data_IF_308090986336
#
_entry.id   IF_308090986336
#
_cell.length_a   1.000
_cell.length_b   1.000
_cell.length_c   1.000
_cell.angle_alpha   90.00
_cell.angle_beta   90.00
_cell.angle_gamma   90.00
#
_symmetry.space_group_name_H-M   'P 1'
#
loop_
_entity.id
_entity.type
_entity.pdbx_description
1 polymer ?
#
# COMPACT_ATOMS: atom_id res chain seq x y z
N UNK A 1 -16.68 -1.77 2.28
CA UNK A 1 -17.29 -1.97 1.05
C UNK A 1 -16.42 -0.68 0.20
N UNK A 2 -16.45 -0.69 -1.26
CA UNK A 2 -16.06 0.98 -1.83
C UNK A 2 -17.23 1.21 -2.49
N UNK A 3 -17.54 2.91 -2.64
CA UNK A 3 -18.03 3.66 -3.88
C UNK A 3 -17.31 4.61 -4.59
N UNK A 4 -17.73 4.62 -5.81
CA UNK A 4 -17.09 5.39 -6.88
C UNK A 4 -17.75 6.51 -6.57
N UNK A 5 -17.10 7.61 -6.89
CA UNK A 5 -17.26 9.41 -7.16
C UNK A 5 -16.33 9.96 -8.32
N UNK A 6 -16.82 10.67 -9.50
CA UNK A 6 -16.07 11.35 -9.84
C UNK A 6 -15.81 12.51 -9.10
N UNK A 7 -14.57 13.26 -9.44
CA UNK A 7 -13.66 14.34 -9.28
C UNK A 7 -14.67 15.75 -8.70
N UNK A 8 -15.43 15.59 -9.73
CA UNK A 8 -16.56 16.79 -9.52
C UNK A 8 -17.57 16.65 -8.52
N UNK A 9 -18.09 14.79 -8.10
CA UNK A 9 -18.85 14.69 -7.28
C UNK A 9 -18.17 14.90 -6.19
N UNK A 10 -17.00 14.52 -5.73
CA UNK A 10 -16.06 14.74 -4.81
C UNK A 10 -16.02 16.23 -4.30
N UNK A 11 -15.44 17.00 -4.99
CA UNK A 11 -15.62 18.59 -4.65
C UNK A 11 -16.53 19.40 -4.29
N UNK A 12 -17.73 18.91 -5.18
CA UNK A 12 -19.24 19.51 -4.58
C UNK A 12 -19.73 19.09 -3.66
N UNK A 13 -19.63 17.65 -2.97
CA UNK A 13 -19.63 16.75 -1.77
C UNK A 13 -18.87 16.52 -0.72
N UNK A 14 -17.52 17.27 -0.94
CA UNK A 14 -16.51 16.69 0.06
C UNK A 14 -16.43 16.18 1.61
N UNK A 15 -17.33 17.51 2.30
CA UNK A 15 -17.76 16.70 3.38
C UNK A 15 -18.76 15.84 4.10
N UNK A 16 -19.72 14.92 3.23
CA UNK A 16 -20.40 13.95 2.76
C UNK A 16 -19.81 12.84 2.76
N UNK A 17 -18.66 13.14 2.08
CA UNK A 17 -17.96 11.58 1.45
C UNK A 17 -16.59 11.40 2.96
N UNK A 18 -16.37 12.80 3.61
CA UNK A 18 -15.29 12.51 4.58
C UNK A 18 -16.58 11.80 5.93
N UNK A 19 -17.88 12.56 5.84
CA UNK A 19 -18.65 11.45 7.28
C UNK A 19 -18.73 10.38 6.74
N UNK A 20 -19.08 9.63 5.53
CA UNK A 20 -19.33 8.30 4.88
C UNK A 20 -18.10 7.63 5.57
N UNK A 21 -17.09 8.14 4.97
CA UNK A 21 -15.91 7.04 5.28
C UNK A 21 -15.60 7.26 6.47
N UNK A 22 -16.11 7.80 7.54
CA UNK A 22 -15.54 8.02 8.89
C UNK A 22 -16.46 6.89 10.17
N UNK A 23 -17.95 6.70 8.89
CA UNK A 23 -18.87 6.55 9.89
C UNK A 23 -19.06 4.87 9.26
N UNK A 24 -18.99 4.80 8.36
CA UNK A 24 -19.46 3.44 7.37
C UNK A 24 -18.35 2.84 7.65
N UNK A 25 -16.72 2.86 7.61
CA UNK A 25 -15.97 2.31 7.00
C UNK A 25 -15.50 2.21 5.94
N UNK A 26 -16.32 2.50 4.78
CA UNK A 26 -16.69 2.34 3.01
C UNK A 26 -15.71 3.00 3.09
N UNK A 27 -14.71 2.85 1.52
CA UNK A 27 -13.74 3.87 0.82
C UNK A 27 -14.09 3.91 -0.50
N UNK A 28 -13.51 5.53 -0.82
CA UNK A 28 -14.04 5.85 -1.85
C UNK A 28 -13.49 5.79 -2.90
N UNK A 29 -13.51 5.60 -4.05
CA UNK A 29 -12.55 5.46 -5.63
C UNK A 29 -12.93 6.84 -5.96
N UNK A 30 -12.17 7.86 -6.13
CA UNK A 30 -11.78 8.58 -7.39
C UNK A 30 -11.68 8.24 -8.63
N UNK A 31 -12.78 8.89 -9.56
CA UNK A 31 -12.19 8.82 -10.90
C UNK A 31 -12.37 9.89 -11.43
N UNK A 32 -11.56 9.98 -12.33
CA UNK A 32 -11.51 11.13 -13.35
C UNK A 32 -11.07 11.08 -15.11
N UNK A 33 -11.76 11.63 -16.25
CA UNK A 33 -11.69 10.97 -17.43
C UNK A 33 -12.05 9.85 -17.00
N UNK A 34 -13.24 8.60 -16.37
CA UNK A 34 -12.91 7.44 -17.11
C UNK A 34 -11.34 6.56 -16.02
N UNK A 35 -10.94 7.23 -15.57
CA UNK A 35 -9.95 6.55 -14.77
C UNK A 35 -9.63 6.92 -13.04
N UNK A 36 -9.03 5.35 -12.60
CA UNK A 36 -9.01 5.61 -10.74
C UNK A 36 -7.93 6.40 -10.94
N UNK A 37 -8.01 7.20 -9.90
CA UNK A 37 -6.93 8.42 -10.08
C UNK A 37 -6.46 8.98 -8.41
N UNK A 38 -7.48 8.38 -7.43
CA UNK A 38 -7.17 8.35 -5.76
C UNK A 38 -7.67 7.89 -5.34
N UNK A 39 -8.32 7.51 -3.70
CA UNK A 39 -9.06 6.76 -2.97
C UNK A 39 -8.94 7.67 -1.25
N UNK A 40 -10.52 7.74 -0.76
CA UNK A 40 -10.37 8.19 0.63
C UNK A 40 -10.81 6.84 0.95
N UNK A 41 -10.06 7.09 2.24
CA UNK A 41 -10.34 6.28 3.32
C UNK A 41 -10.26 6.72 4.64
N UNK A 42 -10.47 5.82 5.74
CA UNK A 42 -10.81 6.33 7.35
C UNK A 42 -9.23 6.56 7.64
N UNK A 43 -8.96 6.96 8.67
CA UNK A 43 -7.81 6.92 9.28
C UNK A 43 -7.11 5.91 9.79
N UNK A 44 -7.90 4.71 10.36
CA UNK A 44 -7.92 3.51 10.93
C UNK A 44 -7.42 2.57 9.24
N UNK A 45 -7.97 2.50 8.28
CA UNK A 45 -7.36 1.61 7.25
C UNK A 45 -6.39 2.55 6.55
N UNK A 46 -6.05 3.79 6.55
CA UNK A 46 -4.95 4.49 5.57
C UNK A 46 -3.53 4.10 6.52
N UNK A 47 -3.77 3.49 8.51
CA UNK A 47 -2.71 3.27 9.11
C UNK A 47 -2.66 1.49 8.83
N UNK A 48 -3.29 0.95 8.80
CA UNK A 48 -3.45 -0.48 8.70
C UNK A 48 -2.69 -0.88 7.17
N UNK A 49 -3.03 0.34 5.89
CA UNK A 49 -1.95 0.35 4.77
C UNK A 49 -0.71 0.62 5.06
N UNK A 50 -0.50 1.76 6.15
CA UNK A 50 0.64 1.86 6.18
C UNK A 50 1.61 0.83 6.78
N UNK A 51 1.20 0.35 7.26
CA UNK A 51 1.57 -0.77 8.25
C UNK A 51 1.77 -2.23 7.72
N UNK A 52 1.44 -2.67 7.06
CA UNK A 52 1.19 -3.42 5.76
C UNK A 52 2.17 -3.38 4.79
N UNK A 53 2.31 -2.43 4.17
CA UNK A 53 2.77 -1.29 3.06
C UNK A 53 4.58 -1.53 4.46
N UNK A 54 4.98 -0.93 5.37
CA UNK A 54 6.20 -0.89 5.47
C UNK A 54 6.48 -2.29 6.24
N UNK A 55 5.66 -3.06 6.56
CA UNK A 55 6.24 -4.42 7.27
C UNK A 55 6.78 -5.69 5.65
N UNK A 56 6.08 -5.08 4.63
CA UNK A 56 6.07 -5.94 3.48
C UNK A 56 7.47 -5.63 3.01
N UNK A 57 7.58 -4.15 3.09
CA UNK A 57 9.19 -3.76 2.77
C UNK A 57 10.51 -4.33 3.31
N UNK A 58 10.10 -4.27 5.08
CA UNK A 58 11.31 -4.95 5.94
C UNK A 58 11.11 -6.30 5.48
N UNK A 59 10.38 -7.71 5.41
CA UNK A 59 10.46 -8.55 5.04
C UNK A 59 11.03 -8.63 3.93
N UNK A 60 10.64 -8.38 2.74
CA UNK A 60 11.76 -8.25 1.50
C UNK A 60 13.27 -8.13 1.84
N UNK A 61 13.24 -6.60 2.36
CA UNK A 61 15.00 -6.57 2.30
C UNK A 61 15.72 -7.30 3.93
N UNK A 62 15.09 -7.98 4.54
CA UNK A 62 15.21 -9.22 5.29
C UNK A 62 15.66 -10.39 4.05
N UNK A 63 14.70 -11.09 3.75
CA UNK A 63 15.00 -11.69 2.75
C UNK A 63 16.02 -11.53 1.76
N UNK A 64 15.91 -10.36 1.37
CA UNK A 64 17.37 -10.02 0.59
C UNK A 64 18.60 -10.46 1.17
N UNK A 65 19.00 -9.75 2.23
CA UNK A 65 20.22 -9.82 3.02
C UNK A 65 20.35 -10.96 3.60
N UNK A 66 19.53 -12.06 3.97
CA UNK A 66 19.49 -13.63 4.03
C UNK A 66 20.00 -14.25 2.81
N UNK A 67 19.76 -13.56 1.25
CA UNK A 67 19.83 -14.66 0.30
C UNK A 67 21.46 -14.01 -0.38
N UNK A 68 21.78 -13.27 -0.22
CA UNK A 68 23.03 -12.14 -0.31
C UNK A 68 24.45 -13.12 0.71
N UNK A 69 23.89 -12.88 2.31
CA UNK A 69 24.76 -13.64 2.63
C UNK A 69 25.23 -15.24 2.48
N UNK A 70 24.01 -16.51 1.93
CA UNK A 70 24.35 -17.88 1.75
C UNK A 70 24.98 -17.52 0.39
N UNK A 71 24.90 -16.44 -0.39
CA UNK A 71 25.51 -16.54 -1.74
C UNK A 71 27.10 -16.44 -1.06
N UNK A 72 27.63 -15.08 0.00
CA UNK A 72 28.48 -14.88 0.26
C UNK A 72 28.81 -16.52 0.50
N UNK A 73 28.67 -16.77 1.06
CA UNK A 73 29.48 -18.00 1.61
C UNK A 73 29.70 -19.18 0.93
N UNK A 74 28.57 -19.53 -0.27
CA UNK A 74 28.79 -20.52 -0.99
C UNK A 74 29.61 -20.05 -2.23
N UNK A 75 30.15 -18.91 -2.41
CA UNK A 75 30.99 -18.51 -3.26
C UNK A 75 32.56 -18.35 -2.70
N UNK A 76 32.71 -18.00 -1.41
CA UNK A 76 33.47 -18.39 -0.31
C UNK A 76 33.75 -20.15 -0.51
N UNK A 77 33.33 -20.83 -0.65
CA UNK A 77 33.33 -22.41 -0.17
C UNK A 77 34.35 -22.87 -1.98
N UNK A 78 33.55 -22.32 -2.70
CA UNK A 78 33.96 -23.03 -4.19
C UNK A 78 35.26 -21.95 -4.51
N UNK A 79 35.72 -21.12 -4.03
CA UNK A 79 36.95 -20.59 -3.90
C UNK A 79 38.00 -21.46 -3.33
N UNK A 80 37.76 -22.11 -2.09
CA UNK A 80 38.71 -22.87 -1.41
C UNK A 80 38.80 -24.10 -1.61
N UNK A 81 37.60 -24.61 -3.03
CA UNK A 81 37.90 -25.60 -3.96
C UNK A 81 38.58 -26.34 -4.41
N UNK A 82 39.50 -24.87 -5.03
CA UNK A 82 39.98 -25.01 -6.22
C UNK A 82 41.50 -24.72 -6.02
#
# INVERSE_FOLDING_TARGET
>A
MFVNANTRKIRANFRNYLDHVMTTGDRVLIFRHGKEVAALVCREDFNALEEVSGRTERLMEQRHREAMERMRVMKGRMRQDL
#
